data_IF_681735443043
#
_entry.id   IF_681735443043
#
_cell.length_a   1.000
_cell.length_b   1.000
_cell.length_c   1.000
_cell.angle_alpha   90.00
_cell.angle_beta   90.00
_cell.angle_gamma   90.00
#
_symmetry.space_group_name_H-M   'P 1'
#
loop_
_entity.id
_entity.type
_entity.pdbx_description
1 polymer ?
#
# COMPACT_ATOMS: atom_id res chain seq x y z
N UNK A 1 12.44 -4.20 -7.49
CA UNK A 1 10.94 -3.54 -7.05
C UNK A 1 10.61 -5.24 -7.22
N UNK A 2 9.77 -4.85 -6.02
CA UNK A 2 8.99 -6.30 -5.57
C UNK A 2 7.42 -6.07 -5.81
N UNK A 3 7.07 -7.23 -6.69
CA UNK A 3 5.38 -7.74 -6.93
C UNK A 3 4.30 -8.00 -6.12
N UNK A 4 3.60 -7.11 -5.58
CA UNK A 4 2.66 -7.55 -5.02
C UNK A 4 1.31 -8.74 -4.99
N UNK A 5 1.05 -9.59 -4.94
CA UNK A 5 -0.10 -10.18 -5.85
C UNK A 5 -1.14 -10.66 -4.86
N UNK A 6 -2.15 -10.02 -5.07
CA UNK A 6 -3.69 -10.26 -4.48
C UNK A 6 -4.50 -11.46 -4.69
N UNK A 7 -5.12 -11.88 -3.45
CA UNK A 7 -5.79 -13.24 -3.46
C UNK A 7 -5.25 -14.24 -4.64
N UNK A 8 -4.29 -14.40 -4.75
CA UNK A 8 -2.98 -15.41 -4.93
C UNK A 8 -2.74 -16.06 -4.23
N UNK A 9 -3.14 -17.87 -4.28
CA UNK A 9 -3.14 -19.22 -3.76
C UNK A 9 -2.06 -19.66 -3.44
N UNK A 10 -1.90 -19.43 -4.55
CA UNK A 10 0.17 -20.38 -4.79
C UNK A 10 0.56 -19.93 -5.84
N UNK A 11 2.17 -19.27 -5.68
CA UNK A 11 3.18 -18.93 -7.08
C UNK A 11 4.21 -19.78 -6.72
N UNK A 12 5.11 -20.02 -7.97
CA UNK A 12 6.62 -20.23 -7.26
C UNK A 12 7.22 -19.01 -6.36
N UNK A 13 8.13 -20.07 -5.46
CA UNK A 13 8.47 -19.38 -4.11
C UNK A 13 9.98 -18.48 -5.56
N UNK A 14 9.21 -16.70 -5.19
CA UNK A 14 9.92 -15.92 -5.92
C UNK A 14 10.48 -14.77 -5.77
N UNK A 15 11.81 -14.36 -5.18
CA UNK A 15 12.06 -13.20 -4.17
C UNK A 15 11.41 -11.76 -4.64
N UNK A 16 11.16 -12.25 -6.30
CA UNK A 16 10.58 -10.69 -7.00
C UNK A 16 8.88 -10.58 -6.25
N UNK A 17 8.45 -11.57 -5.76
CA UNK A 17 7.28 -11.66 -5.48
C UNK A 17 6.45 -11.73 -4.25
N UNK A 18 5.18 -11.44 -3.97
CA UNK A 18 5.08 -11.23 -2.40
C UNK A 18 3.34 -11.16 -2.47
N UNK A 19 2.63 -11.11 -1.22
CA UNK A 19 1.58 -10.97 -1.16
C UNK A 19 0.70 -9.72 -0.89
N UNK A 20 -0.61 -8.96 -1.04
CA UNK A 20 -0.76 -8.31 -0.71
C UNK A 20 -2.12 -8.68 -0.67
N UNK A 21 -2.58 -8.58 1.26
CA UNK A 21 -3.78 -9.13 1.44
C UNK A 21 -4.36 -7.73 1.68
N UNK A 22 -5.73 -8.32 1.16
CA UNK A 22 -7.11 -7.67 0.78
C UNK A 22 -8.14 -7.67 1.71
N UNK A 23 -9.16 -6.85 2.45
CA UNK A 23 -10.39 -7.23 2.56
C UNK A 23 -11.48 -7.61 1.92
N UNK A 24 -12.14 -9.14 2.72
CA UNK A 24 -13.27 -9.69 1.37
C UNK A 24 -12.34 -10.64 0.36
N UNK A 25 -11.18 -10.75 0.10
CA UNK A 25 -10.58 -11.60 -0.43
C UNK A 25 -10.35 -13.06 -0.22
N UNK A 26 -10.13 -13.55 -0.85
CA UNK A 26 -9.64 -15.22 -0.29
C UNK A 26 -7.99 -14.97 -0.04
N UNK A 27 -7.44 -14.62 0.86
CA UNK A 27 -6.53 -14.84 1.81
C UNK A 27 -6.15 -15.88 2.36
N UNK A 28 -5.05 -16.60 2.75
CA UNK A 28 -4.74 -17.40 2.65
C UNK A 28 -3.25 -17.09 3.54
N UNK A 29 -3.46 -17.31 5.55
CA UNK A 29 -2.45 -16.85 6.06
C UNK A 29 -1.24 -17.77 5.77
N UNK A 30 -1.03 -18.94 5.69
CA UNK A 30 -0.18 -20.11 4.67
C UNK A 30 0.46 -19.65 4.29
N UNK A 31 -0.04 -18.65 3.17
CA UNK A 31 1.14 -18.60 2.01
C UNK A 31 1.90 -17.43 2.60
N UNK A 32 1.79 -16.73 3.80
CA UNK A 32 2.92 -16.26 4.37
C UNK A 32 4.28 -16.96 5.31
N UNK A 33 4.38 -18.34 5.27
CA UNK A 33 5.08 -18.87 6.23
C UNK A 33 5.71 -19.32 4.98
N UNK A 34 5.47 -19.59 3.38
CA UNK A 34 6.49 -19.62 2.66
C UNK A 34 7.26 -18.26 2.31
N UNK A 35 6.63 -17.66 2.20
CA UNK A 35 7.22 -15.81 2.07
C UNK A 35 7.33 -15.09 3.36
N UNK A 36 7.71 -15.57 4.31
CA UNK A 36 7.66 -13.96 5.50
C UNK A 36 8.36 -13.14 5.06
N UNK A 37 7.90 -11.38 5.26
CA UNK A 37 8.88 -10.59 5.40
C UNK A 37 8.57 -9.93 3.52
N UNK A 38 7.25 -10.42 2.82
CA UNK A 38 7.90 -10.09 1.60
C UNK A 38 5.71 -9.88 1.17
N UNK A 39 4.88 -9.39 2.34
CA UNK A 39 3.37 -9.01 2.36
C UNK A 39 3.16 -7.54 2.60
N UNK A 40 1.98 -7.43 2.47
CA UNK A 40 1.75 -6.14 3.11
C UNK A 40 0.52 -6.03 3.02
N UNK A 41 -1.11 -4.61 3.71
CA UNK A 41 -2.37 -5.09 3.73
C UNK A 41 -2.69 -4.13 2.90
N UNK A 42 -3.58 -4.20 2.21
CA UNK A 42 -4.27 -3.13 1.69
C UNK A 42 -5.39 -2.84 2.17
N UNK A 43 -6.45 -1.67 2.65
CA UNK A 43 -7.78 -1.47 3.05
C UNK A 43 -8.98 -1.33 2.50
N UNK A 44 -9.08 -2.18 0.88
CA UNK A 44 -9.57 -1.88 0.17
C UNK A 44 -10.48 -1.16 -0.36
N UNK A 45 -10.63 0.55 -0.08
CA UNK A 45 -11.08 1.65 0.04
C UNK A 45 -11.67 1.66 -1.39
N UNK A 46 -10.83 0.92 -2.63
CA UNK A 46 -10.99 1.37 -4.15
C UNK A 46 -12.26 0.27 -4.46
N UNK A 47 -12.75 -0.39 -3.87
CA UNK A 47 -14.43 -0.95 -3.99
C UNK A 47 -15.27 -1.29 -2.43
N UNK A 48 -15.01 0.43 -1.65
CA UNK A 48 -15.71 0.75 -0.99
C UNK A 48 -15.03 0.26 0.19
N UNK A 49 -14.61 1.06 1.59
CA UNK A 49 -13.99 0.48 2.44
C UNK A 49 -15.20 0.04 3.43
N UNK A 50 -14.86 -1.07 4.08
CA UNK A 50 -15.67 -1.69 4.78
C UNK A 50 -14.09 -2.10 5.97
N UNK A 51 -15.32 -1.29 7.49
CA UNK A 51 -14.52 -1.66 8.73
C UNK A 51 -14.56 -2.51 9.36
N UNK A 52 -15.32 -3.18 9.53
CA UNK A 52 -15.31 -4.68 10.08
C UNK A 52 -14.42 -5.83 9.54
N UNK A 53 -13.92 -5.51 7.90
CA UNK A 53 -13.82 -6.69 7.11
C UNK A 53 -12.11 -6.41 7.50
N UNK A 54 -11.65 -5.11 7.44
CA UNK A 54 -10.40 -4.37 7.25
C UNK A 54 -10.08 -4.97 8.99
N UNK A 55 -10.84 -4.63 9.94
CA UNK A 55 -10.79 -4.83 11.21
C UNK A 55 -10.45 -6.51 11.47
N UNK A 56 -11.26 -7.52 10.97
CA UNK A 56 -11.00 -9.12 11.19
C UNK A 56 -9.65 -9.18 10.20
N UNK A 57 -9.52 -8.57 9.01
CA UNK A 57 -8.28 -8.98 8.63
C UNK A 57 -6.76 -8.44 9.49
N UNK A 58 -6.46 -7.61 10.12
CA UNK A 58 -5.54 -7.29 10.82
C UNK A 58 -6.01 -8.29 12.15
N UNK A 59 -6.80 -8.66 12.90
CA UNK A 59 -6.86 -9.37 13.66
C UNK A 59 -6.56 -10.62 13.17
N UNK A 60 -6.83 -11.43 12.19
CA UNK A 60 -6.54 -13.10 11.34
C UNK A 60 -4.78 -12.57 11.13
N UNK A 61 -4.42 -11.59 11.09
CA UNK A 61 -3.33 -11.31 10.26
C UNK A 61 -1.95 -10.85 11.98
N UNK A 62 -2.93 -10.62 12.68
CA UNK A 62 -2.17 -10.15 13.79
C UNK A 62 -0.75 -10.87 14.47
N UNK A 63 -0.63 -12.71 14.82
CA UNK A 63 0.75 -13.56 14.11
C UNK A 63 2.24 -13.21 13.52
N UNK A 64 1.55 -12.48 12.19
CA UNK A 64 2.19 -11.92 10.92
C UNK A 64 2.96 -10.50 10.89
N UNK A 65 3.80 -10.50 11.70
CA UNK A 65 3.79 -9.17 12.10
C UNK A 65 5.36 -8.06 11.11
N UNK A 66 6.07 -9.00 10.51
CA UNK A 66 6.64 -8.65 9.67
C UNK A 66 6.20 -8.18 8.38
N UNK A 67 5.29 -7.84 8.21
CA UNK A 67 4.78 -6.90 6.87
C UNK A 67 5.45 -5.67 6.24
N UNK A 68 5.65 -5.47 5.03
CA UNK A 68 6.08 -4.10 4.61
C UNK A 68 5.50 -3.02 5.31
N UNK A 69 4.34 -2.91 4.79
CA UNK A 69 3.18 -1.76 5.66
C UNK A 69 1.54 -2.37 5.76
N UNK A 70 0.71 -2.00 6.69
CA UNK A 70 -1.01 -1.70 6.18
C UNK A 70 -0.83 -0.75 5.61
N UNK A 71 -1.89 -0.23 4.36
CA UNK A 71 -2.67 0.30 4.13
C UNK A 71 -3.50 1.21 4.51
N UNK A 72 -3.20 2.14 5.90
CA UNK A 72 -4.44 3.23 6.35
C UNK A 72 -5.54 3.50 5.63
N UNK A 73 -6.93 3.43 6.42
CA UNK A 73 -7.59 3.94 5.13
C UNK A 73 -7.79 5.25 4.67
N UNK A 74 -8.44 5.00 3.24
CA UNK A 74 -8.20 6.49 3.04
C UNK A 74 -9.60 6.80 1.91
N UNK A 75 -9.53 7.95 1.46
CA UNK A 75 -10.70 8.39 0.33
C UNK A 75 -10.33 8.57 -1.40
N UNK A 76 -10.89 7.60 -2.08
CA UNK A 76 -10.17 7.54 -3.77
C UNK A 76 -10.52 8.57 -3.67
N UNK A 77 -9.51 9.42 -4.70
CA UNK A 77 -9.52 11.00 -5.23
C UNK A 77 -9.52 11.80 -4.30
N UNK A 78 -9.61 11.93 -2.44
CA UNK A 78 -9.67 12.87 -1.60
C UNK A 78 -8.55 12.83 -0.64
N UNK A 79 -7.66 13.31 -1.26
CA UNK A 79 -6.12 13.93 -0.39
C UNK A 79 -6.59 14.73 0.86
N UNK A 80 -7.09 15.40 0.95
CA UNK A 80 -8.11 16.31 2.68
C UNK A 80 -8.42 15.17 3.25
N UNK A 81 -9.55 14.71 2.63
CA UNK A 81 -10.01 13.51 3.34
C UNK A 81 -9.80 12.44 4.11
N UNK A 82 -8.66 12.06 3.04
CA UNK A 82 -7.53 11.05 3.09
C UNK A 82 -6.62 11.10 4.30
N UNK A 83 -5.95 12.66 4.74
CA UNK A 83 -5.39 13.19 5.89
C UNK A 83 -6.21 13.32 6.90
N UNK A 84 -7.47 13.22 6.90
CA UNK A 84 -8.07 13.24 7.91
C UNK A 84 -8.08 11.98 8.73
N UNK A 85 -8.56 10.98 7.66
CA UNK A 85 -8.26 9.68 8.00
C UNK A 85 -7.02 9.27 8.80
N UNK A 86 -5.92 9.51 7.74
CA UNK A 86 -4.22 9.07 8.06
C UNK A 86 -4.26 9.84 10.03
N UNK A 87 -5.03 10.94 9.94
CA UNK A 87 -4.50 11.15 11.78
C UNK A 87 -5.11 10.21 13.18
N UNK A 88 -6.29 9.53 12.43
CA UNK A 88 -6.88 8.84 13.52
C UNK A 88 -6.05 7.35 13.22
N UNK A 89 -6.22 6.45 12.10
CA UNK A 89 -5.52 5.35 11.95
C UNK A 89 -4.41 5.29 12.26
N UNK A 90 -3.42 6.08 11.91
CA UNK A 90 -1.81 5.85 12.24
C UNK A 90 -1.76 5.45 13.49
N UNK A 91 -2.39 6.29 14.28
CA UNK A 91 -2.17 5.80 15.88
C UNK A 91 -2.72 4.22 16.10
N UNK A 92 -3.93 4.03 15.56
CA UNK A 92 -4.41 2.66 16.05
C UNK A 92 -2.91 1.66 15.06
N UNK A 93 -2.80 1.93 13.96
CA UNK A 93 -2.05 0.75 13.37
C UNK A 93 -1.43 0.49 14.24
N UNK A 94 -0.57 1.71 14.35
CA UNK A 94 1.04 1.86 15.52
C UNK A 94 0.43 1.31 16.76
N UNK A 95 -0.62 1.28 17.41
CA UNK A 95 -1.15 0.79 18.74
C UNK A 95 -0.82 -0.91 18.54
N UNK A 96 -1.25 -1.00 17.31
CA UNK A 96 -2.01 -2.45 17.17
C UNK A 96 0.04 -3.44 16.72
N UNK A 97 1.04 -2.37 16.66
CA UNK A 97 2.68 -2.74 16.27
C UNK A 97 2.69 -3.01 14.83
N UNK A 98 1.81 -2.37 14.08
CA UNK A 98 1.49 -2.45 12.33
C UNK A 98 2.80 -1.26 12.08
N UNK A 99 3.14 -1.06 10.73
CA UNK A 99 4.11 -0.20 9.58
C UNK A 99 2.91 0.34 8.82
N UNK A 100 2.35 1.52 9.31
CA UNK A 100 1.06 1.77 8.35
C UNK A 100 1.53 2.99 7.23
N UNK A 101 0.88 2.86 6.17
CA UNK A 101 1.31 3.51 4.78
C UNK A 101 0.30 4.46 5.17
N UNK A 102 0.56 5.76 4.64
CA UNK A 102 -0.05 6.83 3.61
C UNK A 102 -0.34 6.75 2.11
N UNK A 103 -1.42 6.76 1.55
CA UNK A 103 -2.16 6.94 0.63
C UNK A 103 -2.28 8.22 -0.11
N UNK A 104 -1.15 8.29 -0.88
CA UNK A 104 -1.23 9.47 -1.76
C UNK A 104 -2.10 9.61 -2.71
N UNK A 105 -3.17 10.31 -2.59
CA UNK A 105 -4.30 10.63 -3.31
C UNK A 105 -5.02 12.49 -3.99
N UNK A 106 -5.28 12.48 -4.98
CA UNK A 106 -5.83 13.69 -5.73
C UNK A 106 -6.11 14.68 -5.03
N UNK A 107 -5.51 15.65 -5.06
CA UNK A 107 -5.17 17.21 -4.43
C UNK A 107 -4.54 17.44 -3.25
N UNK A 108 -3.35 16.13 -3.49
CA UNK A 108 -2.39 16.31 -2.02
C UNK A 108 -1.61 17.55 -2.54
N UNK A 109 -1.71 17.82 -0.91
CA UNK A 109 -0.50 19.24 -1.33
C UNK A 109 0.70 19.26 -0.44
N UNK A 110 1.93 19.53 -0.71
CA UNK A 110 3.14 19.49 0.47
C UNK A 110 3.10 19.60 1.86
N UNK A 111 2.24 20.24 2.18
CA UNK A 111 1.54 20.49 3.53
C UNK A 111 0.74 20.07 4.09
N UNK A 112 0.13 18.73 3.26
CA UNK A 112 -0.50 17.73 3.64
C UNK A 112 0.09 16.24 3.63
N UNK A 113 1.62 16.42 3.09
CA UNK A 113 1.93 15.29 3.09
C UNK A 113 2.53 14.48 4.46
N UNK A 114 2.19 13.87 5.52
CA UNK A 114 2.57 13.59 6.42
C UNK A 114 3.71 12.41 6.61
N UNK A 115 4.11 12.44 8.02
CA UNK A 115 5.59 11.69 7.75
C UNK A 115 4.75 10.13 7.56
N UNK A 116 5.43 9.74 7.28
CA UNK A 116 4.70 7.92 6.86
C UNK A 116 6.05 7.13 6.68
N UNK A 117 5.73 5.93 7.05
CA UNK A 117 7.58 5.01 6.94
C UNK A 117 6.85 4.65 5.68
N UNK A 118 5.64 4.61 5.37
CA UNK A 118 5.41 3.88 3.48
C UNK A 118 4.91 4.94 3.14
N UNK A 119 4.65 5.37 1.59
CA UNK A 119 3.45 5.76 0.89
C UNK A 119 3.36 4.71 0.00
N UNK A 120 1.81 4.52 -0.27
CA UNK A 120 1.42 4.54 -1.21
C UNK A 120 0.53 5.25 -2.28
N UNK A 121 1.20 5.05 -3.33
CA UNK A 121 0.81 5.64 -4.86
C UNK A 121 -0.94 5.16 -5.40
N UNK A 122 -1.72 5.87 -4.84
CA UNK A 122 -2.84 5.97 -4.80
C UNK A 122 -3.86 7.09 -5.74
N UNK A 123 -5.24 7.49 -6.14
CA UNK A 123 -5.62 8.22 -6.55
C UNK A 123 -5.60 7.73 -8.23
N UNK A 124 -5.83 8.87 -9.10
CA UNK A 124 -6.30 8.67 -10.62
C UNK A 124 -5.30 8.39 -11.05
N UNK A 125 -5.27 7.52 -12.51
CA UNK A 125 -4.19 7.65 -13.50
C UNK A 125 -3.36 9.01 -13.59
N UNK A 126 -4.08 10.09 -13.62
CA UNK A 126 -3.33 11.53 -14.04
C UNK A 126 -2.41 11.68 -13.16
N UNK A 127 -2.95 11.56 -11.85
CA UNK A 127 -2.19 11.76 -10.27
C UNK A 127 -0.96 11.24 -10.50
N UNK A 128 -1.31 9.92 -10.33
CA UNK A 128 0.06 8.97 -10.42
C UNK A 128 1.06 9.50 -11.28
N UNK A 129 0.54 9.94 -12.59
CA UNK A 129 1.77 9.79 -13.18
C UNK A 129 1.94 11.26 -13.68
N UNK A 130 1.81 12.30 -12.57
CA UNK A 130 2.16 13.51 -12.25
C UNK A 130 3.80 14.23 -11.97
N UNK A 131 3.74 15.15 -11.96
CA UNK A 131 5.21 15.34 -12.01
C UNK A 131 5.70 15.39 -10.29
N UNK A 132 4.34 15.71 -9.23
CA UNK A 132 4.37 15.86 -7.96
C UNK A 132 4.46 14.20 -7.29
N UNK A 133 3.82 13.84 -8.10
CA UNK A 133 4.09 12.01 -7.48
C UNK A 133 5.44 11.96 -7.70
N UNK A 134 6.04 12.04 -8.95
CA UNK A 134 7.53 11.83 -9.26
C UNK A 134 8.28 12.43 -7.82
N UNK A 135 7.93 13.59 -7.18
CA UNK A 135 8.70 14.83 -6.32
C UNK A 135 8.70 14.23 -5.44
N UNK A 136 7.38 13.50 -5.00
CA UNK A 136 7.23 12.78 -3.64
C UNK A 136 8.05 11.12 -3.45
N UNK A 137 7.93 10.39 -4.47
CA UNK A 137 8.88 9.63 -5.04
C UNK A 137 10.17 10.09 -4.61
N UNK A 138 10.93 11.26 -5.11
CA UNK A 138 12.26 11.49 -4.95
C UNK A 138 12.20 11.61 -3.69
N UNK A 139 11.53 12.30 -2.72
CA UNK A 139 11.70 12.56 -1.51
C UNK A 139 11.76 11.52 -0.73
N UNK A 140 10.70 10.84 -0.89
CA UNK A 140 10.81 9.29 0.16
C UNK A 140 12.04 8.86 -0.07
N UNK A 141 12.30 8.69 -1.61
CA UNK A 141 13.51 7.70 -1.49
C UNK A 141 14.98 8.50 -0.81
N UNK A 142 14.75 9.97 -0.36
CA UNK A 142 16.36 10.31 0.12
C UNK A 142 16.03 10.05 1.42
N UNK A 143 15.22 9.99 2.32
CA UNK A 143 14.61 9.66 3.50
C UNK A 143 14.71 8.28 3.91
N UNK A 144 14.71 6.97 2.91
CA UNK A 144 14.27 5.94 2.94
C UNK A 144 13.52 5.00 3.68
N UNK A 145 12.18 5.97 2.99
CA UNK A 145 10.82 5.71 3.02
C UNK A 145 10.52 4.72 1.68
N UNK A 146 9.51 3.96 2.03
CA UNK A 146 9.07 2.95 1.32
C UNK A 146 8.15 3.38 0.45
N UNK A 147 8.05 3.46 -0.65
CA UNK A 147 7.26 3.73 -1.82
C UNK A 147 6.48 2.33 -2.67
N UNK A 148 5.05 2.28 -2.60
CA UNK A 148 4.38 1.17 -2.95
C UNK A 148 3.56 1.86 -3.98
N UNK A 149 3.48 0.89 -4.89
CA UNK A 149 2.60 1.82 -6.36
C UNK A 149 1.34 0.63 -6.70
N UNK A 150 0.65 1.49 -6.15
CA UNK A 150 -0.96 0.53 -6.38
C UNK A 150 -1.48 0.50 -8.02
N UNK A 151 -1.65 -0.54 -8.25
CA UNK A 151 -2.61 -1.10 -9.42
C UNK A 151 -2.16 -0.40 -10.77
N UNK A 152 -0.69 -1.09 -10.97
CA UNK A 152 -0.12 -1.03 -12.35
C UNK A 152 -0.45 -2.06 -13.13
N UNK A 153 -1.18 -2.08 -13.81
CA UNK A 153 -1.83 -2.70 -14.80
C UNK A 153 -1.29 -3.16 -15.85
N UNK A 154 -0.57 -2.28 -16.25
CA UNK A 154 0.12 -1.87 -17.74
C UNK A 154 1.88 -1.56 -17.24
N UNK A 155 2.45 -2.41 -18.89
CA UNK A 155 3.71 -2.05 -18.46
C UNK A 155 4.53 -0.95 -18.78
N UNK A 156 3.83 0.26 -18.78
CA UNK A 156 4.24 1.63 -19.11
C UNK A 156 4.24 2.17 -18.02
N UNK A 157 3.12 1.37 -17.05
CA UNK A 157 3.16 2.03 -15.87
C UNK A 157 4.18 1.93 -14.91
N UNK A 158 4.39 0.42 -15.12
CA UNK A 158 5.55 -0.47 -14.48
C UNK A 158 6.85 0.18 -14.55
N UNK A 159 7.01 0.69 -15.66
CA UNK A 159 8.29 1.42 -16.07
C UNK A 159 8.52 2.77 -15.59
N UNK A 160 7.01 3.48 -15.47
CA UNK A 160 7.17 4.98 -14.37
C UNK A 160 7.42 4.89 -13.18
N UNK A 161 6.99 3.60 -12.50
CA UNK A 161 6.77 3.54 -11.15
C UNK A 161 7.90 2.57 -11.00
N UNK A 162 9.32 2.37 -11.23
CA UNK A 162 9.86 1.94 -11.57
C UNK A 162 11.34 3.21 -11.63
N UNK A 163 11.09 4.44 -12.30
CA UNK A 163 11.93 5.21 -12.69
C UNK A 163 11.48 6.13 -11.43
N UNK A 164 10.31 5.97 -11.06
CA UNK A 164 9.82 6.92 -9.60
C UNK A 164 10.79 6.30 -8.22
N UNK A 165 11.49 5.42 -8.40
CA UNK A 165 11.74 4.45 -7.43
C UNK A 165 11.08 3.71 -6.46
N UNK A 166 9.99 3.12 -7.26
CA UNK A 166 9.08 2.52 -6.37
C UNK A 166 10.09 1.34 -5.49
N UNK A 167 9.56 0.91 -4.44
CA UNK A 167 10.00 -0.35 -3.90
C UNK A 167 9.17 -1.38 -4.36
N UNK A 168 7.97 -1.74 -4.17
CA UNK A 168 6.96 -2.27 -4.84
C UNK A 168 5.71 -1.88 -5.51
N UNK A 169 5.24 -2.67 -6.31
CA UNK A 169 3.83 -2.51 -6.44
C UNK A 169 2.81 -3.70 -6.80
N UNK A 170 1.47 -3.64 -6.85
CA UNK A 170 0.54 -4.57 -7.14
C UNK A 170 -0.36 -3.85 -8.29
N UNK A 171 -0.89 -5.00 -9.10
CA UNK A 171 -1.56 -4.95 -9.96
C UNK A 171 -2.49 -5.96 -10.53
N UNK A 172 -3.32 -5.72 -10.48
CA UNK A 172 -4.54 -6.92 -11.57
C UNK A 172 -4.14 -7.16 -12.79
N UNK A 173 -3.74 -8.29 -13.44
CA UNK A 173 -3.79 -8.52 -14.65
C UNK A 173 -2.70 -7.86 -15.60
#
# INVERSE_FOLDING_TARGET
MLMLLSGATTYPRNERIGHLIVPLAKNRPEALRLQPNRWAMDNGAFAGFQIDAFMDMLETFHPYRDELFVTAPDVVGDAMATTRLWRFWVRVLQGLGRKPAYVLQDGLTPDLLPDAPCYFVGGTTEFKLSPQVAAICAYAKRRGIWVHWGRVNMFRRMEIAMRAGADSFDGTK
#
